data_IF_966694953368
#
_entry.id   IF_966694953368
#
_cell.length_a   1.000
_cell.length_b   1.000
_cell.length_c   1.000
_cell.angle_alpha   90.00
_cell.angle_beta   90.00
_cell.angle_gamma   90.00
#
_symmetry.space_group_name_H-M   'P 1'
#
loop_
_entity.id
_entity.type
_entity.pdbx_description
1 polymer ?
#
# COMPACT_ATOMS: atom_id res chain seq x y z
N UNK A 1 -6.75 31.28 13.80
CA UNK A 1 -7.22 29.97 13.89
C UNK A 1 -6.41 29.60 12.56
N UNK A 2 -5.06 28.51 12.76
CA UNK A 2 -4.73 27.77 11.91
C UNK A 2 -5.36 26.98 11.32
N UNK A 3 -5.57 26.69 10.06
CA UNK A 3 -6.55 25.85 9.38
C UNK A 3 -5.40 25.38 8.41
N UNK A 4 -5.07 23.60 8.68
CA UNK A 4 -4.85 22.83 7.85
C UNK A 4 -5.38 22.19 6.55
N UNK A 5 -5.12 22.53 5.63
CA UNK A 5 -5.95 22.28 4.18
C UNK A 5 -5.59 21.05 3.70
N UNK A 6 -5.85 19.90 3.79
CA UNK A 6 -5.36 18.69 3.72
C UNK A 6 -5.74 18.57 1.88
N UNK A 7 -6.84 19.25 1.33
CA UNK A 7 -6.87 19.55 -0.07
C UNK A 7 -5.80 19.58 -0.87
N UNK A 8 -4.85 20.57 -0.02
CA UNK A 8 -3.53 20.98 -1.09
C UNK A 8 -2.07 19.53 -1.22
N UNK A 9 -2.68 18.60 -0.82
CA UNK A 9 -1.71 17.54 -0.61
C UNK A 9 -2.42 15.98 -0.81
N UNK A 10 -3.47 16.04 -0.88
CA UNK A 10 -4.69 14.70 -1.14
C UNK A 10 -5.55 15.11 -2.60
N UNK A 11 -5.18 13.80 -3.35
CA UNK A 11 -6.01 14.33 -4.60
C UNK A 11 -7.81 14.63 -3.93
N UNK A 12 -8.03 15.60 -5.04
CA UNK A 12 -9.66 16.06 -4.73
C UNK A 12 -10.70 15.17 -5.14
N UNK A 13 -10.18 13.93 -5.29
CA UNK A 13 -10.83 12.54 -5.33
C UNK A 13 -11.22 11.59 -4.49
N UNK A 14 -9.82 11.69 -3.64
CA UNK A 14 -9.62 10.97 -2.28
C UNK A 14 -10.50 10.80 -1.13
N UNK A 15 -11.69 11.81 -0.59
CA UNK A 15 -12.77 12.30 -0.02
C UNK A 15 -13.61 13.50 -0.39
N UNK A 16 -14.97 12.87 0.06
CA UNK A 16 -15.83 14.08 -0.05
C UNK A 16 -15.50 15.77 0.73
N UNK A 17 -15.35 15.70 1.90
CA UNK A 17 -15.10 16.52 2.74
C UNK A 17 -14.44 16.42 3.87
N UNK A 18 -13.48 17.33 4.42
CA UNK A 18 -12.89 17.11 5.38
C UNK A 18 -13.48 17.94 6.49
N UNK A 19 -13.55 17.33 7.59
CA UNK A 19 -13.99 17.90 9.39
C UNK A 19 -13.01 17.74 10.33
N UNK A 20 -13.59 18.76 11.50
CA UNK A 20 -12.55 18.56 12.78
C UNK A 20 -13.51 17.40 13.19
N UNK A 21 -13.36 16.43 13.83
CA UNK A 21 -14.02 15.32 14.42
C UNK A 21 -13.99 15.49 15.89
N UNK A 22 -15.65 15.54 16.39
CA UNK A 22 -15.53 15.63 17.90
C UNK A 22 -15.64 13.95 18.67
N UNK A 23 -15.37 12.85 18.16
CA UNK A 23 -15.33 11.53 18.33
C UNK A 23 -13.94 11.07 18.21
N UNK A 24 -13.44 11.28 17.21
CA UNK A 24 -11.80 11.17 17.43
C UNK A 24 -11.28 11.26 18.69
N UNK A 25 -11.16 10.30 19.69
CA UNK A 25 -10.22 10.82 20.90
C UNK A 25 -8.61 10.15 20.83
N UNK A 26 -8.24 9.02 20.47
CA UNK A 26 -6.85 8.71 20.47
C UNK A 26 -6.48 8.81 18.77
N UNK A 27 -7.47 8.38 18.04
CA UNK A 27 -7.13 8.23 16.75
C UNK A 27 -6.48 9.70 16.01
N UNK A 28 -5.81 9.89 14.71
CA UNK A 28 -5.38 10.88 14.38
C UNK A 28 -6.62 11.80 13.36
N UNK A 29 -7.25 10.23 13.15
CA UNK A 29 -8.44 10.84 11.87
C UNK A 29 -9.46 9.60 11.60
N UNK A 30 -10.20 9.20 11.10
CA UNK A 30 -11.34 8.92 10.84
C UNK A 30 -12.09 8.73 9.28
N UNK A 31 -12.35 7.96 8.60
CA UNK A 31 -13.38 7.81 8.09
C UNK A 31 -14.89 8.01 8.00
N UNK A 32 -16.12 9.00 7.87
CA UNK A 32 -17.21 8.68 8.03
C UNK A 32 -17.88 8.80 7.16
N UNK A 33 -18.96 7.05 6.53
CA UNK A 33 -19.89 7.57 5.42
C UNK A 33 -20.90 9.25 5.72
N UNK A 34 -21.05 9.55 4.68
CA UNK A 34 -21.99 10.32 4.73
C UNK A 34 -23.39 9.53 5.05
N UNK A 35 -24.46 10.75 5.51
CA UNK A 35 -25.52 10.46 5.33
C UNK A 35 -26.44 9.65 4.41
N UNK A 36 -25.76 10.20 3.35
CA UNK A 36 -26.60 9.50 2.48
C UNK A 36 -26.14 8.21 1.22
N UNK A 37 -24.80 7.53 1.97
CA UNK A 37 -23.65 7.40 1.20
C UNK A 37 -23.65 5.55 1.71
N UNK A 38 -23.12 4.84 0.72
CA UNK A 38 -23.16 3.26 1.60
C UNK A 38 -22.28 3.03 2.85
N UNK A 39 -22.27 2.13 3.55
CA UNK A 39 -20.98 2.03 4.79
C UNK A 39 -19.66 1.28 3.89
N UNK A 40 -18.75 1.28 4.29
CA UNK A 40 -17.48 0.58 3.75
C UNK A 40 -17.41 -0.66 3.43
N UNK A 41 -18.42 -1.51 5.18
CA UNK A 41 -18.57 -2.71 4.83
C UNK A 41 -19.84 -3.01 3.55
N UNK A 42 -21.01 -1.91 3.48
CA UNK A 42 -21.75 -2.40 2.30
C UNK A 42 -20.87 -2.38 1.34
N UNK A 43 -20.11 -1.39 0.98
CA UNK A 43 -19.49 -1.21 -0.20
C UNK A 43 -18.60 -2.09 -1.21
N UNK A 44 -18.14 -2.81 -0.15
CA UNK A 44 -17.34 -4.00 0.18
C UNK A 44 -17.98 -5.17 -0.83
N UNK A 45 -19.22 -5.19 0.16
CA UNK A 45 -20.20 -6.37 0.04
C UNK A 45 -20.83 -6.32 -1.44
N UNK A 46 -21.15 -4.93 -1.73
CA UNK A 46 -21.35 -4.57 -3.19
C UNK A 46 -20.63 -5.06 -4.10
N UNK A 47 -19.30 -4.15 -4.02
CA UNK A 47 -18.44 -4.89 -4.92
C UNK A 47 -17.87 -6.26 -5.32
N UNK A 48 -18.12 -7.08 -4.08
CA UNK A 48 -17.79 -8.29 -4.10
C UNK A 48 -19.08 -8.75 -4.83
N UNK A 49 -20.23 -8.61 -4.97
CA UNK A 49 -21.41 -9.18 -5.30
C UNK A 49 -21.97 -8.62 -6.80
N UNK A 50 -21.54 -7.37 -6.99
CA UNK A 50 -21.58 -6.65 -8.47
C UNK A 50 -20.03 -6.73 -8.88
N UNK A 51 -19.52 -7.80 -10.12
CA UNK A 51 -18.82 -7.62 -10.99
C UNK A 51 -17.96 -6.16 -11.40
N UNK A 52 -18.73 -5.08 -11.02
CA UNK A 52 -18.90 -3.84 -11.69
C UNK A 52 -17.44 -3.21 -11.27
N UNK A 53 -16.94 -2.42 -12.31
CA UNK A 53 -15.80 -1.81 -12.59
C UNK A 53 -15.16 -0.90 -11.06
N UNK A 54 -13.85 -1.67 -10.43
CA UNK A 54 -13.41 -0.87 -9.36
C UNK A 54 -13.11 0.92 -9.51
N UNK A 55 -13.66 1.16 -10.42
CA UNK A 55 -13.58 3.05 -10.84
C UNK A 55 -14.39 3.85 -10.69
N UNK A 56 -15.99 2.97 -10.67
CA UNK A 56 -16.77 4.01 -10.61
C UNK A 56 -18.06 4.06 -9.52
N UNK A 57 -17.59 3.21 -8.52
CA UNK A 57 -18.46 3.27 -7.26
C UNK A 57 -17.72 3.74 -5.56
N UNK A 58 -16.60 3.70 -5.53
CA UNK A 58 -15.75 3.66 -4.09
C UNK A 58 -15.99 5.14 -3.60
N UNK A 59 -16.23 6.04 -4.08
CA UNK A 59 -15.09 7.38 -3.57
C UNK A 59 -16.20 7.94 -3.56
N UNK A 60 -17.47 8.54 -3.72
CA UNK A 60 -18.20 9.07 -3.56
C UNK A 60 -18.48 9.97 -2.26
N UNK A 61 -18.38 9.33 -1.35
CA UNK A 61 -19.36 9.48 0.06
C UNK A 61 -18.61 9.69 1.37
N UNK A 62 -17.09 9.85 1.40
CA UNK A 62 -16.75 9.30 2.49
C UNK A 62 -16.14 10.94 3.06
N UNK A 63 -16.53 10.93 4.09
CA UNK A 63 -15.81 11.91 5.25
C UNK A 63 -14.75 11.60 5.66
N UNK A 64 -13.72 12.69 5.90
CA UNK A 64 -12.53 12.79 6.82
C UNK A 64 -12.75 13.36 7.75
N UNK A 65 -12.49 13.12 9.20
CA UNK A 65 -13.23 13.72 10.28
C UNK A 65 -11.20 13.54 10.93
N UNK A 66 -10.76 14.86 11.74
CA UNK A 66 -9.48 14.65 12.20
C UNK A 66 -9.36 15.27 13.14
N UNK A 67 -8.56 14.34 14.32
CA UNK A 67 -8.52 14.77 15.65
C UNK A 67 -7.64 16.12 15.67
N UNK A 68 -7.78 17.30 15.81
CA UNK A 68 -6.86 18.90 16.02
C UNK A 68 -5.69 18.54 17.05
N UNK A 69 -5.81 17.63 18.37
CA UNK A 69 -4.66 17.44 19.30
C UNK A 69 -4.47 16.36 19.06
N UNK A 70 -4.26 15.75 18.18
CA UNK A 70 -3.44 14.49 17.71
C UNK A 70 -1.99 15.13 17.71
N UNK A 71 -1.00 14.67 17.93
CA UNK A 71 0.43 14.98 17.95
C UNK A 71 0.83 15.29 16.46
N UNK A 72 0.21 13.96 15.62
CA UNK A 72 0.78 13.65 14.33
C UNK A 72 0.06 15.07 13.24
N UNK A 73 -0.96 14.88 13.65
CA UNK A 73 -1.77 16.58 13.11
C UNK A 73 -1.26 17.72 13.00
N UNK A 74 -0.52 17.61 14.57
CA UNK A 74 -0.31 18.92 15.03
C UNK A 74 0.89 19.31 14.12
N UNK A 75 1.86 18.29 14.28
CA UNK A 75 3.26 18.32 13.66
C UNK A 75 2.90 18.28 12.06
N UNK A 76 2.03 17.62 11.60
CA UNK A 76 1.65 18.03 9.75
C UNK A 76 1.37 19.14 9.21
N UNK A 77 0.87 19.98 10.30
CA UNK A 77 -0.03 21.06 10.20
C UNK A 77 1.78 22.32 10.51
N UNK A 78 2.40 21.84 11.23
CA UNK A 78 3.50 22.45 11.29
C UNK A 78 4.49 22.45 9.78
N UNK A 79 4.67 21.49 9.67
CA UNK A 79 5.12 21.20 8.32
C UNK A 79 4.68 21.52 7.22
N UNK A 80 3.00 21.79 6.88
CA UNK A 80 2.48 22.31 5.67
C UNK A 80 2.82 23.46 5.73
N UNK A 81 3.24 23.89 7.22
CA UNK A 81 3.62 25.60 7.12
C UNK A 81 4.88 26.09 6.72
N UNK A 82 5.78 25.19 6.89
CA UNK A 82 7.36 25.19 7.01
C UNK A 82 7.45 24.72 5.48
N UNK A 83 7.15 23.57 5.35
CA UNK A 83 7.37 22.86 3.85
C UNK A 83 6.63 21.55 3.18
N UNK A 84 5.37 22.84 2.63
CA UNK A 84 4.38 22.08 2.10
C UNK A 84 5.08 21.17 0.46
N UNK A 85 5.63 21.15 -0.01
CA UNK A 85 6.16 21.18 -1.53
C UNK A 85 7.22 19.81 -0.87
N UNK A 86 7.84 19.53 0.22
CA UNK A 86 8.48 18.53 0.45
C UNK A 86 8.16 17.25 0.43
N UNK A 87 8.33 16.06 0.06
CA UNK A 87 8.01 14.61 -0.71
C UNK A 87 7.87 14.43 1.25
N UNK A 88 9.14 14.50 1.67
CA UNK A 88 8.42 14.25 3.08
C UNK A 88 7.12 14.21 3.86
N UNK A 89 6.87 15.50 3.67
CA UNK A 89 5.61 15.90 3.99
C UNK A 89 4.24 15.73 3.16
N UNK A 90 4.76 15.25 1.98
CA UNK A 90 3.43 14.72 1.16
C UNK A 90 3.21 13.43 1.50
N UNK A 91 4.88 12.47 1.69
CA UNK A 91 4.52 11.40 2.08
C UNK A 91 3.75 10.82 3.57
N UNK A 92 4.15 11.63 4.40
CA UNK A 92 3.14 11.30 6.00
C UNK A 92 1.98 12.13 5.82
N UNK A 93 1.81 12.81 5.20
CA UNK A 93 -0.20 13.42 4.75
C UNK A 93 -0.68 12.01 4.22
N UNK A 94 -0.15 11.44 3.04
CA UNK A 94 -0.40 10.27 2.55
C UNK A 94 -0.98 9.33 3.27
N UNK A 95 0.28 8.60 3.84
CA UNK A 95 0.43 7.62 4.95
C UNK A 95 -0.53 7.37 6.37
N UNK A 96 -0.52 9.18 6.73
CA UNK A 96 -1.79 9.40 7.54
C UNK A 96 -3.39 8.64 7.03
N UNK A 97 -3.54 9.24 5.80
CA UNK A 97 -4.76 8.65 4.78
C UNK A 97 -5.09 7.68 4.94
N UNK A 98 -4.29 7.02 4.60
CA UNK A 98 -4.08 5.26 4.57
C UNK A 98 -4.22 4.71 5.63
N UNK A 99 -3.41 5.29 6.66
CA UNK A 99 -3.48 4.61 7.94
C UNK A 99 -4.94 4.39 8.30
N UNK A 100 -5.37 6.17 8.30
CA UNK A 100 -6.94 6.07 8.52
C UNK A 100 -7.76 5.25 7.69
N UNK A 101 -7.75 5.41 6.48
CA UNK A 101 -8.16 3.95 5.61
C UNK A 101 -8.07 2.65 6.16
N UNK A 102 -7.44 2.29 6.89
CA UNK A 102 -6.99 0.47 7.09
C UNK A 102 -8.05 0.69 8.47
N UNK A 103 -7.97 1.52 9.46
CA UNK A 103 -8.41 1.76 11.16
C UNK A 103 -9.78 1.55 10.87
N UNK A 104 -10.48 2.44 9.72
CA UNK A 104 -11.46 2.04 9.85
C UNK A 104 -12.32 1.40 8.56
N UNK A 105 -11.33 0.30 8.08
CA UNK A 105 -12.17 -0.31 7.21
C UNK A 105 -12.34 0.22 5.42
N UNK A 106 -11.66 1.26 5.11
CA UNK A 106 -12.13 1.62 3.87
C UNK A 106 -10.73 0.98 3.08
N UNK A 107 -10.84 0.81 1.96
CA UNK A 107 -10.01 0.19 0.35
C UNK A 107 -8.99 1.49 0.88
N UNK A 108 -7.83 1.46 0.68
CA UNK A 108 -6.57 2.01 -0.08
C UNK A 108 -6.45 1.81 -1.34
N UNK A 109 -6.87 2.73 -1.99
CA UNK A 109 -7.04 3.14 -3.35
C UNK A 109 -5.88 2.51 -4.56
N UNK A 110 -4.61 3.22 -4.12
CA UNK A 110 -3.17 2.33 -4.83
C UNK A 110 -2.57 1.75 -3.46
N UNK A 111 -2.39 0.27 -3.56
CA UNK A 111 -1.81 -0.51 -2.84
C UNK A 111 -0.43 -0.14 -3.01
N UNK A 112 0.32 0.15 -4.68
CA UNK A 112 1.25 0.21 -5.09
C UNK A 112 2.26 1.12 -4.49
N UNK A 113 1.63 2.85 -4.91
CA UNK A 113 1.76 3.83 -4.52
C UNK A 113 2.10 3.83 -2.83
N UNK A 114 1.05 3.39 -2.10
CA UNK A 114 1.58 3.10 -0.53
C UNK A 114 2.67 2.21 -0.08
N UNK A 115 2.77 1.28 -0.72
CA UNK A 115 4.10 0.36 -0.45
C UNK A 115 5.05 1.31 -1.40
N UNK A 116 5.59 1.96 -2.35
CA UNK A 116 6.65 2.93 -2.22
C UNK A 116 6.81 3.72 -1.31
N UNK A 117 5.60 4.62 -0.31
CA UNK A 117 5.42 5.75 0.18
C UNK A 117 6.07 5.10 1.88
N UNK A 118 5.79 3.61 2.06
CA UNK A 118 6.33 3.21 3.33
C UNK A 118 7.74 2.91 2.94
N UNK A 119 8.25 2.30 1.51
CA UNK A 119 9.67 2.00 1.60
C UNK A 119 10.42 2.89 1.97
N UNK A 120 10.10 4.36 1.46
CA UNK A 120 10.76 5.42 1.58
C UNK A 120 10.97 6.22 2.44
N UNK A 121 10.15 5.97 3.74
CA UNK A 121 10.05 5.91 5.14
C UNK A 121 10.88 5.27 5.73
N UNK A 122 11.04 3.40 5.60
CA UNK A 122 12.09 2.78 6.20
C UNK A 122 13.35 3.20 6.04
N UNK A 123 13.30 3.61 4.88
CA UNK A 123 15.19 4.25 4.15
C UNK A 123 15.08 5.27 4.85
N UNK A 124 14.66 6.05 4.77
CA UNK A 124 15.01 7.29 5.87
C UNK A 124 15.02 7.06 7.08
N UNK A 125 14.64 5.86 7.70
CA UNK A 125 14.19 5.64 8.95
C UNK A 125 15.66 5.18 9.35
N UNK A 126 16.21 3.94 8.35
CA UNK A 126 17.30 3.06 8.61
C UNK A 126 18.35 3.77 8.10
N UNK A 127 18.62 5.14 7.41
CA UNK A 127 19.64 5.55 6.91
C UNK A 127 20.16 4.97 5.61
N UNK A 128 19.09 4.14 5.07
CA UNK A 128 19.19 3.18 3.83
C UNK A 128 19.76 4.67 2.18
N UNK A 129 20.73 4.50 2.12
CA UNK A 129 21.00 5.39 0.73
C UNK A 129 20.45 5.07 -0.53
N UNK A 130 20.69 3.78 -0.77
CA UNK A 130 19.94 2.84 -2.05
C UNK A 130 19.96 1.09 -1.78
N UNK A 131 18.87 0.82 -2.50
CA UNK A 131 18.27 -0.64 -2.70
C UNK A 131 19.33 -1.56 -3.75
N UNK A 132 20.25 -1.13 -3.23
CA UNK A 132 21.24 -2.56 -3.57
C UNK A 132 21.43 -3.82 -2.62
N UNK A 133 21.35 -5.06 -3.64
CA UNK A 133 21.22 -6.15 -3.25
C UNK A 133 22.21 -6.43 -2.34
N UNK A 134 22.74 -6.44 -0.85
CA UNK A 134 23.93 -6.22 -0.30
C UNK A 134 23.92 -8.21 -0.31
N UNK A 135 25.49 -8.71 -0.27
CA UNK A 135 25.58 -10.14 -0.16
C UNK A 135 24.26 -11.12 0.49
N UNK A 136 24.24 -12.19 -0.17
CA UNK A 136 23.54 -12.81 0.67
C UNK A 136 23.87 -13.47 2.14
N UNK A 137 23.10 -12.99 3.08
CA UNK A 137 23.51 -13.26 4.75
C UNK A 137 23.33 -14.85 4.50
N UNK A 138 24.51 -15.46 4.03
CA UNK A 138 24.45 -16.93 4.64
C UNK A 138 24.54 -17.12 6.45
N UNK A 139 23.01 -17.52 6.49
CA UNK A 139 23.25 -17.97 7.84
C UNK A 139 24.84 -18.77 8.12
N UNK A 140 25.43 -19.17 9.42
CA UNK A 140 25.99 -19.59 9.82
C UNK A 140 25.47 -21.48 9.45
N UNK A 141 26.34 -21.89 8.98
CA UNK A 141 25.97 -23.48 8.78
C UNK A 141 26.03 -24.34 10.14
N UNK A 142 25.40 -24.00 10.79
CA UNK A 142 25.41 -25.09 12.66
C UNK A 142 26.34 -25.98 11.65
N UNK A 143 27.75 -26.98 12.34
CA UNK A 143 28.46 -27.21 11.89
C UNK A 143 27.94 -29.00 12.09
N UNK A 144 26.95 -29.23 12.55
CA UNK A 144 26.47 -30.12 14.29
C UNK A 144 25.42 -31.23 13.15
N UNK A 145 25.05 -30.75 12.27
CA UNK A 145 24.46 -31.47 11.01
C UNK A 145 24.21 -32.66 9.85
N UNK A 146 25.91 -32.51 9.99
CA UNK A 146 26.95 -33.83 9.23
C UNK A 146 26.94 -35.03 10.02
N UNK A 147 25.61 -36.01 10.45
CA UNK A 147 25.41 -37.41 10.55
C UNK A 147 24.89 -38.13 9.59
N UNK A 148 25.51 -38.48 8.34
CA UNK A 148 25.78 -39.48 7.29
C UNK A 148 24.31 -39.50 6.31
N UNK A 149 24.55 -39.44 5.79
CA UNK A 149 23.68 -40.73 4.39
C UNK A 149 24.10 -40.42 3.10
N UNK A 150 25.64 -41.43 2.68
CA UNK A 150 26.07 -41.75 1.63
C UNK A 150 24.40 -42.07 0.99
N UNK A 151 24.61 -41.06 0.00
CA UNK A 151 23.24 -41.51 -1.08
C UNK A 151 24.28 -41.61 -2.16
N UNK A 152 24.60 -42.68 -2.60
CA UNK A 152 25.80 -43.33 -4.01
C UNK A 152 24.68 -42.39 -4.99
N UNK A 153 26.04 -42.26 -5.92
CA UNK A 153 25.96 -41.37 -7.37
C UNK A 153 25.04 -42.34 -8.05
N UNK A 154 24.21 -41.87 -8.86
CA UNK A 154 22.83 -42.53 -10.33
C UNK A 154 23.29 -41.30 -11.07
N UNK A 155 24.25 -41.66 -12.06
CA UNK A 155 24.44 -41.04 -13.00
C UNK A 155 23.19 -41.46 -14.28
N UNK A 156 21.96 -40.12 -14.09
CA UNK A 156 21.29 -40.63 -15.55
C UNK A 156 21.49 -39.60 -16.28
N UNK A 157 21.90 -40.16 -17.14
CA UNK A 157 22.28 -39.37 -18.78
C UNK A 157 21.11 -39.15 -19.69
N UNK A 158 21.03 -37.11 -20.21
CA UNK A 158 20.01 -36.58 -20.61
C UNK A 158 20.37 -36.12 -21.76
N UNK A 159 21.29 -36.84 -22.60
CA UNK A 159 21.20 -36.73 -24.20
C UNK A 159 20.57 -37.53 -25.20
N UNK A 160 19.47 -36.92 -24.82
CA UNK A 160 18.51 -36.72 -26.45
C UNK A 160 17.26 -36.15 -26.08
N UNK A 161 17.01 -34.82 -26.43
CA UNK A 161 15.27 -34.82 -27.40
C UNK A 161 15.98 -33.68 -28.68
N UNK A 162 15.96 -34.26 -30.06
CA UNK A 162 15.97 -33.57 -31.09
C UNK A 162 15.15 -32.47 -31.34
N UNK A 163 14.91 -31.26 -31.28
CA UNK A 163 13.94 -30.32 -32.51
C UNK A 163 13.65 -31.41 -33.68
N UNK A 164 12.05 -31.74 -33.66
CA UNK A 164 11.55 -31.59 -34.73
C UNK A 164 10.92 -30.35 -34.69
N UNK A 165 11.34 -29.21 -35.45
CA UNK A 165 10.34 -28.23 -36.24
C UNK A 165 8.99 -29.15 -37.12
N UNK A 166 7.88 -28.95 -36.80
CA UNK A 166 7.14 -29.21 -38.00
C UNK A 166 6.45 -27.37 -38.26
N UNK A 167 6.76 -26.76 -39.07
CA UNK A 167 6.24 -25.87 -40.35
C UNK A 167 5.38 -26.47 -40.89
N UNK A 168 3.95 -26.81 -41.35
CA UNK A 168 3.39 -26.57 -42.74
C UNK A 168 1.82 -27.19 -41.99
N UNK A 169 1.14 -25.97 -42.57
CA UNK A 169 0.54 -25.02 -43.60
C UNK A 169 -0.98 -25.82 -43.92
N UNK A 170 -2.06 -25.20 -44.41
CA UNK A 170 -3.41 -24.65 -44.88
C UNK A 170 -3.40 -25.93 -45.70
N UNK A 171 -4.27 -26.93 -46.04
CA UNK A 171 -5.32 -26.85 -47.81
C UNK A 171 -6.50 -27.59 -47.61
N UNK A 172 -7.66 -26.98 -47.28
CA UNK A 172 -8.74 -27.23 -47.92
C UNK A 172 -9.06 -28.84 -47.96
N UNK A 173 -10.51 -29.40 -47.43
CA UNK A 173 -11.49 -29.77 -47.83
C UNK A 173 -12.87 -29.55 -47.00
#
# INVERSE_FOLDING_TARGET
VRYFNFRNFLSINSFQKLKISNIAEKEPGLFVSSQHGGSSTSDRIMRAQTFQDRSQGATKSKILEINPRHPFITRLLDLSESSSDSEETIDAAWLLYDMTCMNTGHEIENITEYTQRMNRVMQRTLAIDDIIMEEEIIPPMDSDDFEGNEFEDEEDDYSSMEHTSNTMRMEDE
#
